data_IF_747777038115
#
_entry.id   IF_747777038115
#
_cell.length_a   1.000
_cell.length_b   1.000
_cell.length_c   1.000
_cell.angle_alpha   90.00
_cell.angle_beta   90.00
_cell.angle_gamma   90.00
#
_symmetry.space_group_name_H-M   'P 1'
#
loop_
_entity.id
_entity.type
_entity.pdbx_description
1 polymer ?
#
# COMPACT_ATOMS: atom_id res chain seq x y z
N UNK A 1 9.32 30.13 -16.77
CA UNK A 1 9.88 28.53 -16.07
C UNK A 1 9.06 28.27 -14.73
N UNK A 2 8.72 27.69 -14.74
CA UNK A 2 7.25 27.15 -13.72
C UNK A 2 7.35 26.24 -12.94
N UNK A 3 7.27 26.62 -11.83
CA UNK A 3 7.83 25.45 -10.27
C UNK A 3 7.57 24.39 -9.83
N UNK A 4 7.73 23.31 -9.02
CA UNK A 4 7.29 22.23 -9.49
C UNK A 4 5.91 21.55 -9.03
N UNK A 5 5.45 22.61 -8.14
CA UNK A 5 3.88 22.40 -7.66
C UNK A 5 2.87 22.56 -8.88
N UNK A 6 3.11 23.06 -10.03
CA UNK A 6 2.47 23.22 -11.16
C UNK A 6 2.00 22.10 -11.68
N UNK A 7 2.91 21.15 -11.80
CA UNK A 7 3.05 19.77 -12.54
C UNK A 7 1.63 18.92 -11.82
N UNK A 8 1.54 18.93 -10.97
CA UNK A 8 0.48 17.69 -10.09
C UNK A 8 -0.98 18.19 -10.76
N UNK A 9 -1.24 19.90 -10.81
CA UNK A 9 -2.94 20.40 -10.89
C UNK A 9 -2.83 19.56 -12.62
N UNK A 10 -1.86 19.55 -13.73
CA UNK A 10 -2.23 19.66 -14.85
C UNK A 10 -2.44 17.35 -15.07
N UNK A 11 -1.85 16.80 -14.39
CA UNK A 11 -2.54 15.52 -14.66
C UNK A 11 -3.98 15.30 -14.04
N UNK A 12 -3.97 16.11 -12.66
CA UNK A 12 -5.50 15.51 -12.73
C UNK A 12 -6.20 16.30 -13.49
N UNK A 13 -6.22 16.94 -14.48
CA UNK A 13 -7.00 17.71 -15.79
C UNK A 13 -7.10 16.79 -16.84
N UNK A 14 -5.82 16.46 -17.07
CA UNK A 14 -5.69 15.28 -18.46
C UNK A 14 -6.44 14.07 -18.00
N UNK A 15 -6.83 13.37 -16.45
CA UNK A 15 -7.70 12.07 -16.48
C UNK A 15 -9.42 12.34 -17.06
N UNK A 16 -9.08 14.09 -16.90
CA UNK A 16 -10.89 13.99 -16.97
C UNK A 16 -11.16 13.79 -18.32
N UNK A 17 -10.83 13.77 -19.54
CA UNK A 17 -10.50 14.12 -20.90
C UNK A 17 -11.35 12.26 -21.41
N UNK A 18 -10.73 11.41 -20.63
CA UNK A 18 -10.29 10.23 -21.09
C UNK A 18 -12.27 9.28 -20.75
N UNK A 19 -13.54 9.45 -21.65
CA UNK A 19 -14.82 9.32 -21.02
C UNK A 19 -14.93 7.59 -20.36
N UNK A 20 -14.38 7.45 -18.92
CA UNK A 20 -14.70 5.80 -18.31
C UNK A 20 -14.85 5.92 -16.90
N UNK A 21 -15.60 7.52 -16.65
CA UNK A 21 -16.42 7.65 -15.14
C UNK A 21 -17.37 7.74 -15.20
N UNK A 22 -18.33 6.75 -16.14
CA UNK A 22 -19.78 6.91 -16.17
C UNK A 22 -20.33 5.58 -15.53
N UNK A 23 -19.31 4.82 -14.80
CA UNK A 23 -19.68 3.45 -14.01
C UNK A 23 -19.34 3.73 -12.46
N UNK A 24 -18.83 5.29 -11.88
CA UNK A 24 -18.80 5.20 -10.45
C UNK A 24 -19.73 6.42 -9.65
N UNK A 25 -20.29 7.38 -11.11
CA UNK A 25 -21.02 8.29 -10.10
C UNK A 25 -22.56 7.94 -10.37
N UNK A 26 -22.79 6.53 -10.54
CA UNK A 26 -24.38 5.89 -10.45
C UNK A 26 -24.09 5.17 -9.23
N UNK A 27 -23.12 4.97 -8.92
CA UNK A 27 -23.21 4.04 -7.34
C UNK A 27 -23.50 4.45 -6.52
N UNK A 28 -23.26 5.96 -5.95
CA UNK A 28 -23.19 7.08 -4.79
C UNK A 28 -24.71 6.95 -4.84
N UNK A 29 -25.47 7.40 -5.89
CA UNK A 29 -27.05 7.62 -5.60
C UNK A 29 -28.12 6.57 -4.96
N UNK A 30 -27.05 5.59 -5.22
CA UNK A 30 -28.48 3.97 -4.52
C UNK A 30 -27.85 3.13 -3.52
N UNK A 31 -26.49 4.03 -3.29
CA UNK A 31 -25.82 3.10 -2.04
C UNK A 31 -26.40 3.78 -1.08
N UNK A 32 -26.72 4.88 -1.44
CA UNK A 32 -27.81 5.44 0.08
C UNK A 32 -28.95 4.74 0.91
N UNK A 33 -29.11 3.64 0.48
CA UNK A 33 -30.42 2.53 0.42
C UNK A 33 -30.04 1.52 1.53
N UNK A 34 -28.66 1.59 1.88
CA UNK A 34 -27.97 0.05 2.81
C UNK A 34 -27.73 0.68 3.93
N UNK A 35 -28.82 1.08 4.95
CA UNK A 35 -28.60 1.52 6.16
C UNK A 35 -27.59 1.41 7.02
N UNK A 36 -27.06 2.63 7.62
CA UNK A 36 -26.30 3.02 8.49
C UNK A 36 -27.49 3.75 9.08
N UNK A 37 -28.34 3.36 9.94
CA UNK A 37 -29.91 4.58 10.67
C UNK A 37 -28.69 4.85 11.84
N UNK A 38 -28.88 6.03 12.48
CA UNK A 38 -28.55 6.41 13.83
C UNK A 38 -27.25 6.95 13.51
N UNK A 39 -27.94 8.53 13.64
CA UNK A 39 -26.94 9.57 14.69
C UNK A 39 -25.60 8.82 15.61
N UNK A 40 -24.38 9.10 15.03
CA UNK A 40 -23.51 7.97 16.06
C UNK A 40 -23.77 8.89 17.47
N UNK A 41 -23.99 8.46 18.28
CA UNK A 41 -23.97 8.33 19.76
C UNK A 41 -22.08 8.24 20.05
N UNK A 42 -21.93 8.92 20.57
CA UNK A 42 -20.06 9.18 20.66
C UNK A 42 -20.07 7.76 21.15
N UNK A 43 -19.37 6.82 20.60
CA UNK A 43 -18.39 5.83 21.04
C UNK A 43 -18.20 5.89 22.48
N UNK A 44 -18.22 4.97 23.08
CA UNK A 44 -17.46 4.66 24.55
C UNK A 44 -16.15 5.06 24.54
N UNK A 45 -15.80 5.66 25.30
CA UNK A 45 -14.36 6.04 25.11
C UNK A 45 -13.51 5.04 24.92
N UNK A 46 -13.25 3.99 25.80
CA UNK A 46 -12.48 2.95 25.53
C UNK A 46 -12.35 2.20 24.10
N UNK A 47 -13.13 2.29 23.41
CA UNK A 47 -13.48 1.43 21.90
C UNK A 47 -12.92 2.65 21.06
N UNK A 48 -12.98 3.67 21.19
CA UNK A 48 -11.95 5.35 20.81
C UNK A 48 -11.14 5.15 20.88
N UNK A 49 -10.13 4.98 21.81
CA UNK A 49 -9.00 4.93 21.97
C UNK A 49 -7.95 3.83 21.56
N UNK A 50 -8.64 2.50 21.60
CA UNK A 50 -8.22 1.65 20.53
C UNK A 50 -8.38 1.67 19.66
N UNK A 51 -9.19 2.11 18.71
CA UNK A 51 -8.94 2.67 16.99
C UNK A 51 -8.02 3.42 17.00
N UNK A 52 -8.04 4.76 17.49
CA UNK A 52 -6.54 5.60 17.80
C UNK A 52 -5.71 4.74 17.43
N UNK A 53 -5.23 3.64 18.63
CA UNK A 53 -3.96 3.05 18.29
C UNK A 53 -3.85 1.80 17.65
N UNK A 54 -4.43 1.73 17.13
CA UNK A 54 -5.09 1.06 15.69
C UNK A 54 -4.31 2.11 14.47
N UNK A 55 -4.82 3.01 14.37
CA UNK A 55 -5.24 3.52 12.98
C UNK A 55 -3.43 4.42 13.19
N UNK A 56 -2.94 4.23 14.27
CA UNK A 56 -1.12 4.92 14.35
C UNK A 56 -0.62 3.62 13.79
N UNK A 57 -0.74 2.62 14.49
CA UNK A 57 0.18 1.20 13.97
C UNK A 57 -0.33 1.27 12.22
N UNK A 58 -1.21 1.40 11.72
CA UNK A 58 -1.32 1.01 10.51
C UNK A 58 -0.92 2.32 9.89
N UNK A 59 -0.67 3.81 9.94
CA UNK A 59 -0.53 4.40 9.52
C UNK A 59 1.45 4.27 9.91
N UNK A 60 1.88 3.54 10.62
CA UNK A 60 3.67 3.43 10.34
C UNK A 60 3.61 2.02 9.84
N UNK A 61 2.32 1.48 9.52
CA UNK A 61 2.75 0.07 8.04
C UNK A 61 2.38 1.26 7.05
N UNK A 62 1.89 1.69 6.49
CA UNK A 62 1.77 2.32 5.50
C UNK A 62 3.28 3.23 5.04
N UNK A 63 3.86 3.98 6.39
CA UNK A 63 4.94 4.42 6.51
C UNK A 63 6.17 3.37 6.38
N UNK A 64 6.42 2.58 6.53
CA UNK A 64 7.37 1.46 6.79
C UNK A 64 7.19 0.68 4.93
N UNK A 65 5.86 0.74 4.68
CA UNK A 65 5.94 0.16 3.23
C UNK A 65 6.83 1.51 2.38
N UNK A 66 6.57 2.46 2.26
CA UNK A 66 6.88 3.95 1.45
C UNK A 66 8.42 3.91 1.66
N UNK A 67 8.78 3.84 2.57
CA UNK A 67 10.35 3.60 2.98
C UNK A 67 11.12 2.03 2.33
N UNK A 68 10.28 1.56 2.33
CA UNK A 68 10.90 -0.23 1.66
C UNK A 68 10.81 0.36 -0.07
N UNK A 69 10.03 1.06 -0.72
CA UNK A 69 9.61 1.17 -2.14
C UNK A 69 10.90 1.82 -2.43
N UNK A 70 11.10 2.96 -1.48
CA UNK A 70 12.25 3.79 -1.97
C UNK A 70 13.55 3.65 -1.93
N UNK A 71 13.89 2.29 -0.90
CA UNK A 71 14.99 1.85 -0.85
C UNK A 71 15.46 0.68 -2.06
N UNK A 72 14.41 -0.30 -2.02
CA UNK A 72 14.20 -1.09 -3.22
C UNK A 72 14.30 -0.57 -4.69
N UNK A 73 13.61 0.93 -4.94
CA UNK A 73 14.05 1.65 -6.46
C UNK A 73 15.78 1.68 -6.26
N UNK A 74 16.47 2.78 -5.01
CA UNK A 74 17.51 2.62 -4.77
C UNK A 74 18.48 1.81 -5.00
N UNK A 75 18.12 0.13 -4.58
CA UNK A 75 18.82 -1.15 -4.95
C UNK A 75 18.76 -1.57 -6.30
N UNK A 76 17.65 -0.95 -7.27
CA UNK A 76 17.23 -1.78 -8.65
C UNK A 76 18.31 -0.33 -9.68
N UNK A 77 18.46 0.23 -8.57
CA UNK A 77 19.05 1.85 -9.78
C UNK A 77 20.92 0.94 -9.47
N UNK A 78 21.18 0.93 -8.49
CA UNK A 78 22.70 0.16 -8.27
C UNK A 78 22.63 -1.34 -9.27
N UNK A 79 21.70 -2.00 -9.24
CA UNK A 79 22.11 -3.38 -9.72
C UNK A 79 22.25 -2.95 -11.01
N UNK A 80 21.38 -2.50 -11.90
CA UNK A 80 21.42 -1.38 -12.93
C UNK A 80 22.48 -1.22 -13.53
N UNK A 81 23.04 -0.38 -12.57
CA UNK A 81 24.29 0.29 -12.84
C UNK A 81 25.49 -0.95 -13.19
N UNK A 82 25.33 -2.28 -12.33
CA UNK A 82 26.21 -2.89 -12.07
C UNK A 82 26.24 -4.17 -12.99
N UNK A 83 25.23 -3.95 -13.84
CA UNK A 83 24.43 -5.02 -14.92
C UNK A 83 24.19 -6.74 -14.17
N UNK A 84 23.53 -6.33 -13.11
CA UNK A 84 22.99 -7.64 -11.76
C UNK A 84 21.51 -7.81 -12.41
N UNK A 85 21.22 -8.82 -11.90
CA UNK A 85 20.11 -8.95 -11.87
C UNK A 85 19.06 -8.37 -11.09
N UNK A 86 17.57 -8.14 -11.45
CA UNK A 86 17.25 -7.06 -10.26
C UNK A 86 16.04 -7.72 -9.58
N UNK A 87 16.33 -9.22 -9.98
CA UNK A 87 15.02 -10.45 -8.87
C UNK A 87 16.09 -11.45 -9.04
N UNK A 88 15.87 -12.32 -7.36
CA UNK A 88 16.58 -13.58 -7.12
C UNK A 88 15.55 -14.25 -6.36
N UNK A 89 15.09 -15.33 -7.12
CA UNK A 89 14.05 -15.97 -6.53
C UNK A 89 14.48 -16.76 -4.94
N UNK A 90 16.06 -17.22 -5.43
CA UNK A 90 16.67 -17.98 -3.89
C UNK A 90 16.16 -16.86 -2.84
N UNK A 91 16.37 -15.74 -2.90
CA UNK A 91 16.64 -14.57 -1.98
C UNK A 91 15.32 -14.48 -1.59
N UNK A 92 14.42 -14.43 -2.42
CA UNK A 92 13.05 -14.41 -2.11
C UNK A 92 12.19 -15.27 -1.27
N UNK A 93 12.58 -16.03 -1.86
CA UNK A 93 11.95 -17.39 -1.03
C UNK A 93 13.04 -17.61 0.45
N UNK A 94 13.86 -17.20 0.44
CA UNK A 94 14.62 -17.20 1.99
C UNK A 94 14.08 -16.18 2.87
N UNK A 95 13.81 -14.83 1.90
CA UNK A 95 13.15 -13.95 3.11
C UNK A 95 11.72 -14.28 3.47
N UNK A 96 10.82 -15.15 2.22
CA UNK A 96 9.44 -15.44 2.84
C UNK A 96 9.72 -16.69 4.36
N UNK A 97 10.68 -17.39 4.13
CA UNK A 97 10.91 -17.96 5.53
C UNK A 97 10.97 -18.02 6.49
N UNK A 98 11.88 -16.65 6.83
CA UNK A 98 12.55 -16.06 7.86
C UNK A 98 11.73 -14.99 8.49
N UNK A 99 10.86 -14.35 7.80
CA UNK A 99 9.91 -13.50 8.18
C UNK A 99 8.62 -14.60 8.81
N UNK A 100 8.12 -15.41 7.73
CA UNK A 100 7.02 -16.59 8.46
C UNK A 100 7.59 -17.34 10.11
N UNK A 101 9.10 -17.67 10.02
CA UNK A 101 9.44 -17.86 11.00
C UNK A 101 9.45 -17.17 12.28
N UNK A 102 9.54 -15.83 11.99
CA UNK A 102 9.60 -14.99 12.82
C UNK A 102 8.19 -14.39 13.70
N UNK A 103 7.23 -14.24 12.25
CA UNK A 103 5.70 -14.14 12.80
C UNK A 103 5.44 -15.49 13.75
N UNK A 104 5.62 -16.70 14.01
CA UNK A 104 5.62 -17.33 14.52
C UNK A 104 5.94 -17.20 16.52
N UNK A 105 7.50 -17.03 15.87
CA UNK A 105 8.12 -16.09 17.37
C UNK A 105 7.07 -15.04 18.07
N UNK A 106 6.21 -14.44 17.29
CA UNK A 106 5.10 -13.49 18.02
C UNK A 106 3.80 -14.02 18.16
N UNK A 107 3.72 -15.21 18.15
CA UNK A 107 2.21 -15.28 18.42
C UNK A 107 1.19 -15.35 16.57
N UNK A 108 1.90 -14.67 15.47
CA UNK A 108 1.16 -13.96 14.61
C UNK A 108 1.13 -15.49 13.20
N UNK A 109 0.09 -15.54 12.85
CA UNK A 109 -0.01 -16.74 11.92
C UNK A 109 1.01 -16.61 10.48
N UNK A 110 1.55 -17.59 10.77
CA UNK A 110 3.11 -17.47 9.21
C UNK A 110 2.16 -16.99 7.82
N UNK A 111 1.20 -18.19 7.67
CA UNK A 111 -0.05 -17.74 6.87
C UNK A 111 -0.02 -16.37 6.20
N UNK A 112 -0.92 -15.61 7.38
CA UNK A 112 -1.00 -14.39 7.00
C UNK A 112 0.25 -13.55 6.72
N UNK A 113 1.15 -13.75 7.34
CA UNK A 113 2.93 -12.82 7.30
C UNK A 113 3.01 -12.95 5.75
N UNK A 114 3.03 -14.88 5.52
CA UNK A 114 3.27 -15.06 4.06
C UNK A 114 2.58 -14.46 2.91
N UNK A 115 1.49 -14.16 2.91
CA UNK A 115 0.43 -13.79 2.36
C UNK A 115 0.83 -11.73 2.27
N UNK A 116 1.01 -10.80 3.02
CA UNK A 116 1.02 -9.67 3.61
C UNK A 116 2.34 -9.19 2.54
N UNK A 117 3.99 -10.27 2.91
CA UNK A 117 4.61 -10.43 1.81
C UNK A 117 5.17 -10.74 0.89
N UNK A 118 4.61 -11.71 0.68
CA UNK A 118 3.94 -11.83 -1.20
C UNK A 118 3.44 -10.58 -1.70
N UNK A 119 2.49 -10.03 -1.58
CA UNK A 119 1.85 -8.63 -1.98
C UNK A 119 3.44 -7.68 -1.98
N UNK A 120 3.88 -7.70 -1.12
CA UNK A 120 4.72 -6.61 -0.51
C UNK A 120 6.31 -6.54 -1.39
N UNK A 121 6.45 -8.10 -1.63
CA UNK A 121 7.51 -8.38 -3.11
C UNK A 121 6.90 -8.33 -4.59
N UNK A 122 5.73 -8.89 -4.63
CA UNK A 122 5.22 -7.95 -5.66
C UNK A 122 4.98 -6.60 -6.13
N UNK A 123 4.77 -5.95 -5.21
CA UNK A 123 5.17 -4.46 -5.14
C UNK A 123 6.16 -3.99 -5.80
N UNK A 124 7.02 -4.87 -5.48
CA UNK A 124 8.30 -4.33 -5.33
C UNK A 124 8.56 -5.17 -7.12
N UNK A 125 8.55 -5.86 -7.44
CA UNK A 125 8.51 -6.22 -9.18
C UNK A 125 7.73 -4.89 -9.76
N UNK A 126 6.69 -4.61 -9.43
CA UNK A 126 5.91 -3.55 -10.38
C UNK A 126 6.60 -2.66 -10.18
N UNK A 127 7.53 -2.39 -9.16
CA UNK A 127 8.63 -0.67 -9.44
C UNK A 127 9.71 -1.02 -10.81
N UNK A 128 9.84 -2.16 -11.00
CA UNK A 128 10.94 -2.24 -12.28
C UNK A 128 9.89 -1.95 -13.67
N UNK A 129 8.41 -1.80 -13.55
CA UNK A 129 8.00 -1.86 -14.84
C UNK A 129 7.55 -0.50 -15.33
N UNK A 130 8.04 0.26 -14.43
CA UNK A 130 7.89 2.22 -13.92
C UNK A 130 8.89 2.58 -14.68
N UNK A 131 9.78 2.45 -16.09
CA UNK A 131 10.74 2.83 -16.62
C UNK A 131 10.68 3.27 -17.92
#
# INVERSE_FOLDING_TARGET
MATPEKRIVEVERLSLRSGNHRKYRETEAKRAHVGYPGRMAALPAEVATSRASIDDIDHAIVELLARRRALVLDLFAKKRALGLPLFDEARESALIAERCEYAERLGVPARFVEAVFRQVLEDSHNLDVVD
#
